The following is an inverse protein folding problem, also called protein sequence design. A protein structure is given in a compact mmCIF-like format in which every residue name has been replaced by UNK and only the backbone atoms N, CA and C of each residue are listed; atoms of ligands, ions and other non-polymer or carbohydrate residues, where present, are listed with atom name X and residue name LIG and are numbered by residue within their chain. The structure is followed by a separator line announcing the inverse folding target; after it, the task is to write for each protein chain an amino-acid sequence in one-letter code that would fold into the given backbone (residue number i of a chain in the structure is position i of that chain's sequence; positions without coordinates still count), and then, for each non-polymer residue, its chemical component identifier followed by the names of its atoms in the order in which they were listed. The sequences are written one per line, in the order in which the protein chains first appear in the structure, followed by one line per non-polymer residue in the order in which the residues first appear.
data_IF_333931988807
#
_entry.id   IF_333931988807
#
_cell.length_a   1.000
_cell.length_b   1.000
_cell.length_c   1.000
_cell.angle_alpha   90.00
_cell.angle_beta   90.00
_cell.angle_gamma   90.00
#
_symmetry.space_group_name_H-M   'P 1'
#
loop_
_entity.id
_entity.type
_entity.pdbx_description
1 polymer ?
#
# COMPACT_ATOMS: atom_id res chain seq x y z
N UNK A 1 2.41 -20.31 8.73
CA UNK A 1 1.06 -19.86 8.52
C UNK A 1 0.00 -19.76 7.29
N UNK A 2 -0.88 -19.65 7.18
CA UNK A 2 -1.79 -19.37 5.78
C UNK A 2 -1.52 -18.82 5.02
N UNK A 3 -1.21 -17.47 5.33
CA UNK A 3 -0.91 -16.59 4.70
C UNK A 3 0.15 -16.87 3.72
N UNK A 4 1.72 -17.04 4.27
CA UNK A 4 2.83 -17.56 4.05
C UNK A 4 2.70 -18.80 3.10
N UNK A 5 1.65 -19.50 2.73
CA UNK A 5 1.26 -20.72 2.02
C UNK A 5 0.49 -20.09 0.28
N UNK A 6 -0.32 -19.15 0.78
CA UNK A 6 -0.74 -18.19 -0.12
C UNK A 6 0.33 -17.63 -1.02
N UNK A 7 1.06 -16.17 -0.81
CA UNK A 7 1.48 -15.58 -1.02
C UNK A 7 2.93 -16.27 -1.56
N UNK A 8 3.06 -17.69 -0.96
CA UNK A 8 4.29 -18.18 -1.20
C UNK A 8 3.93 -18.82 -2.59
N UNK A 9 2.85 -19.24 -2.63
CA UNK A 9 2.82 -19.65 -4.88
C UNK A 9 2.03 -18.32 -5.22
N UNK A 10 1.21 -17.16 -4.75
CA UNK A 10 0.56 -16.31 -6.07
C UNK A 10 1.62 -14.77 -6.27
N UNK A 11 3.06 -15.08 -5.03
CA UNK A 11 3.31 -14.25 -4.96
C UNK A 11 2.75 -12.56 -4.26
N UNK A 12 3.02 -11.60 -4.07
CA UNK A 12 2.69 -10.44 -3.99
C UNK A 12 3.00 -9.17 -5.30
N UNK A 13 2.04 -8.28 -5.10
CA UNK A 13 2.20 -7.08 -5.94
C UNK A 13 2.54 -5.56 -5.22
N UNK A 14 1.97 -4.76 -6.07
CA UNK A 14 2.36 -3.35 -6.26
C UNK A 14 2.52 -2.23 -4.66
N UNK A 15 1.77 -2.85 -3.73
CA UNK A 15 2.14 -2.15 -2.32
C UNK A 15 3.77 -2.47 -1.75
N UNK A 16 4.21 -3.63 -1.97
CA UNK A 16 5.03 -4.30 -1.96
C UNK A 16 6.20 -3.63 -2.69
N UNK A 17 6.31 -3.64 -3.91
CA UNK A 17 7.20 -3.07 -4.58
C UNK A 17 7.09 -1.33 -4.58
N UNK A 18 6.54 -0.88 -4.44
CA UNK A 18 6.28 0.68 -3.38
C UNK A 18 6.89 0.38 -1.98
N UNK A 19 6.84 -0.66 -1.20
CA UNK A 19 7.46 -0.29 0.27
C UNK A 19 8.89 -0.49 0.30
N UNK A 20 9.90 -1.18 -0.97
CA UNK A 20 11.27 -1.16 -1.26
C UNK A 20 12.02 0.33 -1.36
N UNK A 21 11.35 1.08 -1.96
CA UNK A 21 11.91 2.69 -1.94
C UNK A 21 11.19 3.50 -0.65
N UNK A 22 10.45 3.20 -0.47
CA UNK A 22 9.91 3.89 1.15
C UNK A 22 10.93 3.30 2.36
N UNK A 23 11.56 1.90 2.50
CA UNK A 23 12.19 1.47 3.37
C UNK A 23 13.27 2.18 3.24
N UNK A 24 14.18 2.05 1.83
CA UNK A 24 15.49 2.04 1.34
C UNK A 24 15.97 3.44 1.20
N UNK A 25 14.38 4.36 1.16
CA UNK A 25 15.09 6.15 1.00
C UNK A 25 14.79 7.14 2.39
N UNK A 26 14.68 5.95 3.34
CA UNK A 26 14.23 6.57 4.47
C UNK A 26 15.01 7.74 5.30
N UNK A 27 15.24 9.05 5.55
CA UNK A 27 15.78 9.57 6.07
C UNK A 27 15.84 10.00 7.46
N UNK A 28 14.56 9.89 8.53
CA UNK A 28 14.60 10.12 9.55
C UNK A 28 14.08 9.68 10.09
N UNK A 29 12.93 8.51 9.98
CA UNK A 29 11.13 8.41 10.76
C UNK A 29 11.93 6.94 11.47
N UNK A 30 12.01 6.97 13.13
CA UNK A 30 12.24 6.21 13.52
C UNK A 30 10.75 5.81 14.49
N UNK A 31 10.32 4.59 14.21
CA UNK A 31 9.01 4.11 14.21
C UNK A 31 9.12 3.58 15.99
N UNK A 32 7.81 3.90 16.83
CA UNK A 32 8.06 3.76 18.69
C UNK A 32 8.26 2.15 18.58
N UNK A 33 8.88 2.13 19.89
CA UNK A 33 9.17 0.31 20.09
C UNK A 33 10.14 -0.71 18.93
N UNK A 34 10.56 0.02 18.15
CA UNK A 34 11.35 -0.64 17.47
C UNK A 34 12.73 0.09 17.97
N UNK A 35 14.39 -0.74 17.45
CA UNK A 35 15.62 -0.26 17.98
C UNK A 35 15.72 1.21 17.17
N UNK A 36 16.31 2.45 18.02
CA UNK A 36 16.68 3.30 18.11
C UNK A 36 18.25 3.66 16.87
N UNK A 37 18.70 2.85 16.69
CA UNK A 37 19.88 3.27 16.23
C UNK A 37 20.26 3.55 15.16
N UNK A 38 19.00 3.55 13.73
CA UNK A 38 19.09 4.48 12.87
C UNK A 38 17.62 4.44 12.35
N UNK A 39 17.63 5.37 11.55
CA UNK A 39 16.48 6.02 11.03
C UNK A 39 15.97 4.47 9.77
N UNK A 40 14.89 3.92 9.82
CA UNK A 40 14.04 2.82 9.42
C UNK A 40 12.96 2.77 9.44
N UNK A 41 11.93 2.09 8.20
CA UNK A 41 10.36 2.15 8.39
C UNK A 41 10.43 0.29 7.58
N UNK A 42 10.13 -0.35 9.64
CA UNK A 42 9.36 -1.60 9.41
C UNK A 42 9.03 -1.95 8.09
N UNK A 43 8.94 -3.03 8.00
CA UNK A 43 8.40 -3.83 6.51
C UNK A 43 6.81 -4.07 6.37
N UNK A 44 6.47 -4.17 7.19
CA UNK A 44 4.59 -4.30 7.54
C UNK A 44 4.19 -2.51 7.46
N UNK A 45 4.59 -1.75 8.00
CA UNK A 45 4.75 -0.38 7.73
C UNK A 45 5.20 0.18 6.28
N UNK A 46 6.11 -0.52 6.00
CA UNK A 46 6.43 0.07 4.52
C UNK A 46 5.57 -0.35 3.22
N UNK A 47 4.49 -1.05 3.67
CA UNK A 47 3.87 -2.14 2.92
C UNK A 47 2.29 -1.08 3.04
N UNK A 48 1.83 -1.16 4.12
CA UNK A 48 0.29 -0.52 4.55
C UNK A 48 0.27 0.78 4.36
N UNK A 49 1.13 1.62 4.39
CA UNK A 49 1.07 3.01 3.68
C UNK A 49 1.03 3.33 2.33
N UNK A 50 1.13 2.51 1.68
CA UNK A 50 0.83 2.63 0.50
C UNK A 50 -0.46 1.65 -0.02
N UNK A 51 -0.65 0.78 0.77
CA UNK A 51 -1.96 0.06 0.09
C UNK A 51 -3.06 0.76 -0.36
N UNK A 52 -3.67 1.30 0.49
CA UNK A 52 -5.34 2.26 0.06
C UNK A 52 -4.86 2.82 -0.93
N UNK A 53 -4.04 3.25 -1.46
CA UNK A 53 -3.84 4.11 -2.94
C UNK A 53 -3.55 2.91 -3.80
N UNK A 54 -3.02 2.18 -3.57
CA UNK A 54 -2.95 0.65 -4.54
C UNK A 54 -4.62 0.09 -4.83
N UNK A 55 -4.86 -0.03 -3.68
CA UNK A 55 -6.50 -1.18 -3.98
C UNK A 55 -7.51 0.27 -4.08
N UNK A 56 -7.54 1.03 -4.38
CA UNK A 56 -8.37 1.82 -5.42
C UNK A 56 -7.73 2.08 -6.71
N UNK A 57 -6.77 1.70 -7.06
CA UNK A 57 -6.11 1.83 -8.53
C UNK A 57 -6.53 0.30 -9.12
N UNK A 58 -6.30 -0.63 -8.29
CA UNK A 58 -6.89 -2.25 -8.53
C UNK A 58 -7.72 -2.53 -8.23
N UNK A 59 -8.92 -2.28 -7.58
CA UNK A 59 -10.28 -2.73 -7.69
C UNK A 59 -10.57 -3.05 -9.00
N UNK A 60 -10.91 -1.63 -10.08
CA UNK A 60 -11.28 -2.03 -11.43
C UNK A 60 -11.36 -3.21 -12.30
N UNK A 61 -9.50 -4.33 -11.70
CA UNK A 61 -9.49 -5.35 -12.29
C UNK A 61 -10.48 -6.20 -11.88
N UNK A 62 -10.56 -6.73 -10.80
CA UNK A 62 -11.19 -7.65 -9.80
C UNK A 62 -12.06 -6.99 -8.68
N UNK A 63 -13.37 -6.48 -8.75
CA UNK A 63 -14.17 -5.88 -7.68
C UNK A 63 -14.54 -6.59 -6.68
N UNK A 64 -15.46 -7.60 -7.48
CA UNK A 64 -16.18 -8.45 -6.55
C UNK A 64 -14.72 -9.82 -5.58
N UNK A 65 -13.37 -9.95 -6.10
CA UNK A 65 -12.60 -10.27 -4.66
C UNK A 65 -11.86 -8.93 -4.08
N UNK A 66 -12.19 -7.94 -3.96
CA UNK A 66 -11.81 -6.43 -3.36
C UNK A 66 -12.99 -6.57 -2.22
N UNK A 67 -14.03 -6.50 -2.87
CA UNK A 67 -15.53 -6.49 -2.09
C UNK A 67 -15.40 -7.74 -1.18
N UNK A 68 -14.93 -8.60 -1.63
CA UNK A 68 -14.77 -10.17 -0.67
C UNK A 68 -13.61 -9.88 0.59
N UNK A 69 -12.69 -9.42 0.34
CA UNK A 69 -11.53 -9.30 0.87
C UNK A 69 -12.04 -7.94 2.20
N UNK A 70 -12.64 -7.09 1.50
CA UNK A 70 -13.40 -6.07 2.75
C UNK A 70 -14.02 -6.60 3.32
N UNK A 71 -14.97 -7.47 2.91
CA UNK A 71 -15.82 -8.28 4.04
C UNK A 71 -15.31 -8.97 4.83
N UNK A 72 -14.58 -9.78 4.29
CA UNK A 72 -13.07 -10.31 5.56
C UNK A 72 -12.91 -9.44 6.30
N UNK A 73 -12.49 -8.49 5.84
CA UNK A 73 -12.18 -7.56 6.91
C UNK A 73 -13.23 -6.60 8.05
N UNK A 74 -13.97 -6.96 7.99
CA UNK A 74 -15.05 -6.66 8.48
C UNK A 74 -15.82 -5.14 7.91
N UNK A 75 -15.62 -4.93 6.59
CA UNK A 75 -16.38 -3.79 5.61
C UNK A 75 -17.76 -4.12 5.41
N UNK A 76 -18.78 -3.08 5.26
CA UNK A 76 -20.31 -3.64 4.99
C UNK A 76 -20.00 -3.15 3.25
N UNK A 77 -20.58 -4.49 2.93
CA UNK A 77 -20.46 -4.63 1.43
C UNK A 77 -21.85 -5.20 0.90
N UNK A 78 -23.40 -4.64 1.48
CA UNK A 78 -24.56 -5.42 1.14
C UNK A 78 -25.02 -4.80 0.14
N UNK A 79 -24.96 -3.77 -0.07
CA UNK A 79 -25.03 -2.63 -1.27
C UNK A 79 -24.44 -2.12 -2.31
N UNK A 80 -23.24 -2.48 -2.30
CA UNK A 80 -21.64 -2.43 -2.85
C UNK A 80 -22.09 -2.32 -4.53
N UNK A 81 -21.04 -1.91 -5.13
CA UNK A 81 -21.51 -1.31 -6.78
C UNK A 81 -19.93 -2.02 -6.60
N UNK A 82 -19.22 -2.74 -8.22
CA UNK A 82 -18.39 -2.60 -8.69
C UNK A 82 -17.39 -1.60 -8.55
N UNK A 83 -17.74 -0.32 -8.80
CA UNK A 83 -17.16 1.02 -9.46
C UNK A 83 -16.98 1.44 -7.08
N UNK A 84 -17.56 0.86 -6.14
CA UNK A 84 -17.43 1.46 -5.12
C UNK A 84 -16.47 0.39 -4.14
N UNK A 85 -16.06 -0.76 -5.14
CA UNK A 85 -15.29 -1.65 -4.39
C UNK A 85 -13.70 -1.29 -3.77
N UNK A 86 -12.56 -0.25 -4.85
CA UNK A 86 -11.61 0.51 -4.09
C UNK A 86 -12.05 1.60 -3.01
N UNK A 87 -13.00 2.17 -2.57
CA UNK A 87 -13.42 3.11 -1.59
C UNK A 87 -13.37 1.77 -0.53
N UNK A 88 -14.41 1.17 -1.15
CA UNK A 88 -14.67 0.28 0.10
C UNK A 88 -13.55 -0.28 0.73
N UNK A 89 -12.65 -0.94 0.42
CA UNK A 89 -11.42 -1.74 0.65
C UNK A 89 -10.11 -0.52 1.32
N UNK A 90 -10.06 0.04 0.58
CA UNK A 90 -9.08 1.56 1.24
C UNK A 90 -9.77 1.98 2.52
N UNK A 91 -10.78 2.53 2.56
CA UNK A 91 -11.31 2.84 3.69
C UNK A 91 -11.11 1.86 4.92
N UNK A 92 -11.64 0.39 4.67
CA UNK A 92 -11.28 -0.30 5.87
C UNK A 92 -9.52 -0.42 5.95
N UNK A 93 -8.78 -0.09 5.80
CA UNK A 93 -7.60 -0.60 5.69
C UNK A 93 -7.33 0.60 6.33
N UNK A 94 -7.47 2.05 5.93
CA UNK A 94 -7.29 3.17 6.70
C UNK A 94 -7.98 3.18 8.36
N UNK A 95 -9.28 2.88 8.37
CA UNK A 95 -10.07 2.38 9.43
C UNK A 95 -8.62 1.49 10.76
N UNK A 96 -8.53 0.57 10.18
CA UNK A 96 -7.33 -0.75 10.83
C UNK A 96 -6.18 0.32 10.87
N UNK A 97 -5.58 0.80 10.45
CA UNK A 97 -4.43 1.60 9.93
C UNK A 97 -4.60 2.72 11.14
N UNK A 98 -5.66 3.36 11.28
CA UNK A 98 -6.08 4.21 12.65
C UNK A 98 -6.04 3.69 14.07
N UNK A 99 -6.32 2.20 14.05
CA UNK A 99 -7.10 2.00 15.08
C UNK A 99 -5.44 1.29 15.85
N UNK A 100 -4.29 0.83 14.62
CA UNK A 100 -3.37 0.02 15.19
C UNK A 100 -2.28 1.17 15.14
N UNK A 101 -2.30 2.29 15.26
CA UNK A 101 -1.55 3.56 15.00
C UNK A 101 -0.33 3.74 14.00
N UNK A 102 -0.98 3.00 13.15
CA UNK A 102 0.43 3.05 11.64
C UNK A 102 -0.02 4.94 10.95
N UNK A 103 1.25 4.96 10.47
CA UNK A 103 1.31 6.68 9.94
C UNK A 103 0.55 6.91 8.43
N UNK A 104 0.14 7.77 8.51
CA UNK A 104 -0.74 8.59 7.75
C UNK A 104 -0.38 8.69 6.30
N UNK A 105 -0.62 7.73 5.36
CA UNK A 105 0.14 7.34 4.22
C UNK A 105 1.60 7.47 4.46
N UNK A 106 2.39 7.44 2.96
CA UNK A 106 4.31 7.68 3.39
C UNK A 106 4.55 8.91 3.69
N UNK A 107 3.65 10.32 3.98
CA UNK A 107 3.39 11.44 4.18
C UNK A 107 4.19 11.29 6.36
N UNK A 108 3.55 10.17 6.78
CA UNK A 108 3.39 10.11 7.89
C UNK A 108 4.60 9.14 8.44
N UNK A 109 5.41 8.65 7.48
CA UNK A 109 6.69 8.37 7.39
C UNK A 109 8.04 9.40 6.94
N UNK A 110 7.38 10.83 6.70
CA UNK A 110 8.53 11.82 6.53
C UNK A 110 8.91 12.33 5.20
N UNK A 111 8.31 11.22 4.01
CA UNK A 111 8.13 11.64 3.28
C UNK A 111 7.09 13.10 2.43
N UNK A 112 7.44 13.62 1.33
CA UNK A 112 6.74 14.73 0.43
C UNK A 112 6.85 14.76 -0.97
N UNK A 113 5.98 15.53 -1.58
CA UNK A 113 6.21 15.81 -2.57
C UNK A 113 7.00 15.57 -3.77
N UNK A 114 7.86 16.15 -3.09
CA UNK A 114 9.86 16.42 -3.73
C UNK A 114 10.08 14.97 -4.16
N UNK A 115 10.10 14.00 -3.36
CA UNK A 115 10.01 13.01 -2.96
C UNK A 115 9.48 11.28 -4.11
N UNK A 116 8.50 12.18 -4.28
CA UNK A 116 7.82 11.26 -5.79
C UNK A 116 8.43 10.56 -6.69
N UNK A 117 9.29 11.70 -7.00
CA UNK A 117 9.97 11.31 -8.62
C UNK A 117 11.19 9.83 -8.16
N UNK A 118 12.14 10.14 -6.73
CA UNK A 118 12.91 9.54 -6.45
C UNK A 118 12.32 7.96 -6.01
N UNK A 119 11.06 7.96 -5.18
CA UNK A 119 10.38 6.92 -4.73
C UNK A 119 9.71 6.03 -6.19
N UNK A 120 9.44 6.71 -7.00
CA UNK A 120 8.73 5.61 -7.97
C UNK A 120 10.28 5.37 -8.51
N UNK A 121 11.23 6.17 -8.84
CA UNK A 121 12.30 5.42 -9.20
C UNK A 121 12.41 4.20 -8.94
N UNK A 122 12.62 4.17 -7.70
CA UNK A 122 13.12 3.03 -6.63
C UNK A 122 11.82 1.81 -6.49
N UNK A 123 10.35 2.23 -6.76
CA UNK A 123 9.48 1.46 -7.04
C UNK A 123 9.45 0.57 -8.18
N UNK A 124 9.92 1.56 -9.17
CA UNK A 124 10.08 1.04 -10.58
C UNK A 124 10.91 -0.16 -11.17
N UNK A 125 12.19 -0.17 -9.89
CA UNK A 125 12.84 -1.27 -10.11
C UNK A 125 12.19 -2.63 -9.99
N UNK A 126 11.53 -2.67 -8.84
CA UNK A 126 10.91 -4.03 -8.36
C UNK A 126 9.99 -4.94 -9.41
N UNK A 127 10.35 -4.69 -10.79
CA UNK A 127 9.58 -4.72 -11.95
C UNK A 127 8.94 -6.33 -11.98
N UNK A 128 9.29 -6.77 -11.14
CA UNK A 128 8.50 -8.55 -10.66
C UNK A 128 7.12 -8.59 -9.75
N UNK A 129 7.19 -7.66 -9.12
CA UNK A 129 5.92 -7.33 -7.84
C UNK A 129 5.16 -6.36 -8.89
N UNK A 130 5.42 -5.99 -9.69
CA UNK A 130 4.74 -4.99 -10.51
C UNK A 130 4.00 -5.42 -11.57
N UNK A 131 3.74 -6.43 -12.38
CA UNK A 131 3.89 -7.25 -12.98
C UNK A 131 3.12 -8.14 -12.31
N UNK A 132 3.23 -8.77 -11.40
CA UNK A 132 2.17 -9.17 -10.76
C UNK A 132 0.67 -8.84 -10.04
N UNK A 133 0.35 -7.33 -10.39
CA UNK A 133 -0.70 -6.97 -10.46
C UNK A 133 -1.82 -7.47 -11.35
N UNK A 134 -3.02 -7.37 -10.84
CA UNK A 134 -4.54 -7.63 -11.28
C UNK A 134 -4.59 -6.46 -12.71
N UNK A 135 -4.18 -5.38 -12.73
CA UNK A 135 -4.04 -4.40 -12.96
C UNK A 135 -2.29 -4.15 -13.56
N UNK A 136 -2.25 -3.69 -15.13
CA UNK A 136 -0.98 -3.07 -15.72
C UNK A 136 -0.31 -1.74 -14.65
N UNK A 137 0.46 -1.66 -14.57
CA UNK A 137 1.34 -0.46 -13.98
C UNK A 137 2.02 0.21 -14.47
N UNK A 138 2.44 1.69 -15.21
CA UNK A 138 2.83 2.04 -16.02
C UNK A 138 3.83 3.26 -14.46
N UNK A 139 4.99 3.39 -14.93
CA UNK A 139 5.71 4.40 -14.32
C UNK A 139 4.43 5.67 -14.01
N UNK A 140 3.55 6.70 -14.74
CA UNK A 140 3.47 7.34 -14.50
C UNK A 140 1.91 7.16 -13.60
N UNK A 141 1.79 5.48 -13.63
CA UNK A 141 0.45 5.28 -12.37
C UNK A 141 0.98 5.18 -10.92
N UNK A 142 2.24 4.47 -10.90
CA UNK A 142 3.39 4.65 -9.74
C UNK A 142 3.56 5.90 -8.73
N UNK A 143 3.94 6.89 -10.13
CA UNK A 143 3.69 8.57 -9.41
C UNK A 143 2.74 8.90 -8.77
N UNK A 144 1.16 8.38 -9.37
CA UNK A 144 0.01 9.15 -8.70
C UNK A 144 -0.16 8.47 -7.42
N UNK A 145 -0.16 7.13 -7.78
CA UNK A 145 -0.11 5.85 -6.35
C UNK A 145 0.77 6.40 -5.21
N UNK A 146 1.88 7.13 -5.45
CA UNK A 146 2.64 8.27 -4.34
C UNK A 146 1.79 8.91 -4.01
N UNK A 147 1.14 10.08 -4.41
CA UNK A 147 0.83 11.45 -4.73
C UNK A 147 -0.74 10.84 -3.83
N UNK A 148 -1.00 10.00 -4.39
CA UNK A 148 -2.49 9.53 -3.61
C UNK A 148 -2.08 8.87 -2.20
N UNK A 149 -1.30 8.13 -2.50
CA UNK A 149 -0.80 7.38 -1.06
C UNK A 149 0.04 8.86 0.60
N UNK A 150 -0.11 9.82 0.27
CA UNK A 150 1.02 11.11 1.04
C UNK A 150 -0.05 11.24 2.32
N UNK A 151 -1.55 11.18 1.85
CA UNK A 151 -2.19 11.85 3.27
C UNK A 151 -3.52 11.19 2.80
N UNK A 152 -4.08 10.40 3.74
CA UNK A 152 -5.67 9.54 4.00
C UNK A 152 -6.12 10.34 4.53
N UNK A 153 -6.19 10.58 6.00
CA UNK A 153 -7.03 11.38 7.02
C UNK A 153 -6.17 12.75 7.48
#
# INVERSE_FOLDING_TARGET
TLAGIAFGNSGVHVPHGMAYSVAGLVRDFQPEGYPKHEPMVPHGMSVIVNAPSVFRFTACACPERHLHGAACLGAETRDARADDAGEIVAGQLIKLMQATGIPNGVGGVGYGEADVPELTTGAWAQQRLLTNAPRAVSQADLSQLYRDAMRYW
#
